data_IF_166389513565
#
_entry.id   IF_166389513565
#
_cell.length_a   1.000
_cell.length_b   1.000
_cell.length_c   1.000
_cell.angle_alpha   90.00
_cell.angle_beta   90.00
_cell.angle_gamma   90.00
#
_symmetry.space_group_name_H-M   'P 1'
#
loop_
_entity.id
_entity.type
_entity.pdbx_description
1 polymer ?
#
# COMPACT_ATOMS: atom_id res chain seq x y z
N UNK A 1 -31.65 44.77 -57.54
CA UNK A 1 -30.45 43.66 -56.97
C UNK A 1 -31.29 43.46 -55.28
N UNK A 2 -31.41 42.05 -55.12
CA UNK A 2 -31.10 40.88 -56.40
C UNK A 2 -32.71 39.76 -54.87
N UNK A 3 -33.89 39.60 -55.74
CA UNK A 3 -34.55 38.32 -54.60
C UNK A 3 -34.90 37.53 -55.97
N UNK A 4 -34.03 36.57 -55.47
CA UNK A 4 -34.25 35.01 -55.94
C UNK A 4 -34.10 33.94 -55.38
N UNK A 5 -35.41 32.95 -55.33
CA UNK A 5 -35.86 32.13 -54.25
C UNK A 5 -35.16 31.04 -54.78
N UNK A 6 -35.11 30.49 -53.69
CA UNK A 6 -34.26 29.01 -53.60
C UNK A 6 -34.86 27.65 -54.15
N UNK A 7 -34.03 27.10 -54.61
CA UNK A 7 -35.01 25.87 -55.03
C UNK A 7 -34.43 24.64 -54.38
N UNK A 8 -35.27 23.62 -54.28
CA UNK A 8 -35.11 22.49 -53.34
C UNK A 8 -34.13 21.46 -54.05
N UNK A 9 -33.16 21.17 -53.76
CA UNK A 9 -32.30 19.70 -53.40
C UNK A 9 -33.28 18.23 -53.10
N UNK A 10 -33.32 17.60 -54.28
CA UNK A 10 -33.63 16.61 -54.55
C UNK A 10 -33.02 15.32 -53.47
N UNK A 11 -33.67 14.57 -52.22
CA UNK A 11 -32.84 12.73 -51.28
C UNK A 11 -32.48 12.28 -52.82
N UNK A 12 -31.11 11.99 -53.11
CA UNK A 12 -31.09 11.23 -53.72
C UNK A 12 -30.80 9.39 -52.80
N UNK A 13 -30.55 8.46 -53.26
CA UNK A 13 -31.14 7.38 -52.76
C UNK A 13 -30.13 6.76 -51.16
N UNK A 14 -30.65 6.15 -50.86
CA UNK A 14 -29.28 5.66 -49.30
C UNK A 14 -28.91 4.24 -50.03
N UNK A 15 -27.57 4.26 -50.43
CA UNK A 15 -27.10 2.78 -50.87
C UNK A 15 -26.99 2.31 -49.25
N UNK A 16 -27.64 0.82 -48.95
CA UNK A 16 -27.86 0.14 -47.74
C UNK A 16 -26.45 -0.66 -48.07
N UNK A 17 -25.53 -0.10 -47.31
CA UNK A 17 -24.44 -1.00 -47.01
C UNK A 17 -24.77 -1.88 -45.69
N UNK A 18 -25.16 -3.26 -46.22
CA UNK A 18 -25.00 -4.63 -45.23
C UNK A 18 -23.52 -4.41 -44.02
N UNK A 19 -23.86 -4.59 -42.73
CA UNK A 19 -22.82 -5.29 -41.95
C UNK A 19 -22.05 -6.05 -42.37
N UNK A 20 -21.03 -6.53 -42.56
CA UNK A 20 -20.07 -7.59 -42.47
C UNK A 20 -20.05 -7.82 -41.16
N UNK A 21 -20.45 -9.07 -40.30
CA UNK A 21 -20.19 -9.61 -39.79
C UNK A 21 -18.72 -10.18 -39.81
N UNK A 22 -18.11 -9.66 -39.65
CA UNK A 22 -16.68 -9.62 -38.83
C UNK A 22 -16.89 -10.27 -37.89
N UNK A 23 -16.48 -11.78 -37.53
CA UNK A 23 -16.61 -12.31 -35.94
C UNK A 23 -15.15 -11.54 -35.43
N UNK A 24 -15.35 -10.74 -34.79
CA UNK A 24 -14.81 -10.24 -33.86
C UNK A 24 -14.19 -11.12 -32.41
N UNK A 25 -13.24 -12.18 -32.72
CA UNK A 25 -12.63 -12.86 -31.69
C UNK A 25 -12.56 -12.46 -30.77
N UNK A 26 -13.50 -12.87 -29.35
CA UNK A 26 -13.19 -11.95 -27.92
C UNK A 26 -11.89 -12.28 -27.93
N UNK A 27 -11.27 -10.99 -27.32
CA UNK A 27 -9.66 -10.80 -27.24
C UNK A 27 -10.24 -11.60 -26.02
N UNK A 28 -8.80 -12.58 -25.87
CA UNK A 28 -8.66 -13.50 -24.73
C UNK A 28 -8.64 -12.09 -22.93
N UNK A 29 -9.24 -13.38 -22.24
CA UNK A 29 -9.17 -12.59 -20.63
C UNK A 29 -7.76 -11.73 -20.54
N UNK A 30 -7.92 -10.93 -20.02
CA UNK A 30 -6.72 -10.01 -19.81
C UNK A 30 -5.68 -10.65 -18.44
N UNK A 31 -6.51 -11.01 -17.75
CA UNK A 31 -5.25 -11.67 -17.16
C UNK A 31 -4.11 -13.35 -17.66
N UNK A 32 -5.15 -13.72 -18.42
CA UNK A 32 -4.55 -14.57 -19.07
C UNK A 32 -3.09 -14.44 -20.10
N UNK A 33 -3.55 -13.26 -20.60
CA UNK A 33 -2.81 -12.94 -21.40
C UNK A 33 -1.31 -11.92 -21.20
N UNK A 34 -2.14 -11.12 -19.70
CA UNK A 34 -0.79 -10.54 -19.07
C UNK A 34 0.15 -11.38 -18.81
N UNK A 35 -0.35 -12.64 -17.78
CA UNK A 35 0.92 -13.63 -17.43
C UNK A 35 1.56 -13.68 -18.23
N UNK A 36 0.81 -14.82 -19.50
CA UNK A 36 1.96 -15.33 -20.44
C UNK A 36 2.70 -14.48 -21.19
N UNK A 37 2.11 -12.84 -21.18
CA UNK A 37 3.24 -11.64 -21.83
C UNK A 37 4.31 -11.31 -21.11
N UNK A 38 3.71 -11.54 -19.91
CA UNK A 38 5.25 -11.55 -18.52
C UNK A 38 6.10 -12.73 -18.41
N UNK A 39 5.74 -13.77 -18.72
CA UNK A 39 6.41 -15.64 -19.22
C UNK A 39 7.48 -14.74 -20.75
N UNK A 40 6.84 -14.35 -21.45
CA UNK A 40 7.86 -14.09 -22.72
C UNK A 40 8.25 -12.72 -22.19
N UNK A 41 8.63 -11.85 -21.66
CA UNK A 41 9.29 -11.01 -21.25
C UNK A 41 10.09 -11.08 -20.30
N UNK A 42 10.20 -12.07 -19.68
CA UNK A 42 11.04 -12.85 -18.19
C UNK A 42 11.77 -13.64 -19.34
N UNK A 43 11.71 -14.40 -20.39
CA UNK A 43 12.56 -15.42 -21.00
C UNK A 43 13.06 -14.13 -22.00
N UNK A 44 12.38 -13.39 -22.19
CA UNK A 44 13.44 -12.38 -23.30
C UNK A 44 14.92 -11.95 -22.20
N UNK A 45 14.57 -11.39 -21.40
CA UNK A 45 15.40 -10.48 -20.54
C UNK A 45 16.20 -11.08 -19.66
N UNK A 46 16.08 -12.97 -19.74
CA UNK A 46 16.97 -13.78 -18.81
C UNK A 46 17.54 -13.69 -20.14
N UNK A 47 17.83 -13.69 -21.07
CA UNK A 47 18.65 -14.81 -22.14
C UNK A 47 18.75 -13.21 -23.16
N UNK A 48 19.51 -12.08 -22.62
CA UNK A 48 20.19 -11.42 -23.40
C UNK A 48 21.25 -11.62 -24.33
N UNK A 49 20.54 -12.14 -25.61
CA UNK A 49 21.45 -12.51 -26.78
C UNK A 49 21.06 -13.33 -27.74
N UNK A 50 19.93 -13.74 -27.88
CA UNK A 50 19.37 -14.72 -28.79
C UNK A 50 18.11 -13.75 -29.82
N UNK A 51 19.14 -13.12 -31.00
CA UNK A 51 18.24 -13.06 -32.22
C UNK A 51 17.69 -13.74 -32.80
N UNK A 52 16.01 -13.88 -32.70
CA UNK A 52 15.57 -14.92 -34.12
C UNK A 52 16.27 -15.00 -35.21
N UNK A 53 16.87 -16.14 -35.40
CA UNK A 53 17.65 -16.36 -36.54
C UNK A 53 16.31 -16.47 -37.75
N UNK A 54 16.03 -15.71 -38.84
CA UNK A 54 14.96 -16.14 -39.98
C UNK A 54 15.40 -17.37 -40.36
N UNK A 55 14.59 -18.05 -39.98
CA UNK A 55 14.21 -19.79 -40.84
C UNK A 55 14.72 -20.35 -39.77
N UNK A 56 15.18 -20.30 -38.68
CA UNK A 56 15.40 -21.47 -37.75
C UNK A 56 13.66 -22.40 -37.22
N UNK A 57 13.72 -23.27 -36.78
CA UNK A 57 12.88 -23.90 -36.12
C UNK A 57 12.78 -23.50 -34.65
N UNK A 58 12.13 -22.59 -33.91
CA UNK A 58 12.10 -22.26 -32.58
C UNK A 58 11.48 -23.88 -31.85
N UNK A 59 13.11 -24.01 -31.77
CA UNK A 59 12.84 -25.32 -30.31
C UNK A 59 12.14 -24.06 -29.02
N UNK A 60 11.26 -24.66 -28.42
CA UNK A 60 11.24 -23.83 -27.22
C UNK A 60 12.34 -23.77 -26.40
N UNK A 61 13.48 -22.52 -26.07
CA UNK A 61 14.12 -22.83 -25.25
C UNK A 61 13.16 -23.28 -23.54
N UNK A 62 13.95 -24.45 -23.18
CA UNK A 62 13.26 -24.74 -22.02
C UNK A 62 13.47 -23.53 -20.69
N UNK A 63 12.35 -22.89 -20.69
CA UNK A 63 11.90 -21.95 -20.24
C UNK A 63 11.70 -22.10 -18.65
N UNK A 64 12.60 -22.11 -17.48
CA UNK A 64 12.22 -21.71 -16.49
C UNK A 64 10.80 -21.36 -16.01
N UNK A 65 9.71 -21.83 -15.36
CA UNK A 65 8.47 -21.57 -15.03
C UNK A 65 8.46 -19.99 -14.73
N UNK A 66 7.94 -19.04 -14.87
CA UNK A 66 7.82 -18.05 -13.73
C UNK A 66 6.90 -18.30 -12.68
N UNK A 67 7.30 -17.67 -11.75
CA UNK A 67 6.67 -17.87 -10.27
C UNK A 67 5.87 -16.76 -9.99
N UNK A 68 4.99 -16.76 -9.32
CA UNK A 68 3.22 -15.45 -9.10
C UNK A 68 3.99 -15.15 -7.74
N UNK A 69 4.56 -14.29 -7.73
CA UNK A 69 5.21 -13.54 -5.97
C UNK A 69 3.62 -12.99 -5.24
N UNK A 70 3.23 -12.39 -6.45
CA UNK A 70 1.44 -11.47 -5.72
C UNK A 70 0.48 -11.73 -6.66
N UNK A 71 -0.60 -11.73 -6.49
CA UNK A 71 -1.72 -11.79 -7.33
C UNK A 71 -2.91 -11.11 -6.81
N UNK A 72 -3.22 -9.79 -7.53
CA UNK A 72 -4.57 -9.18 -6.50
C UNK A 72 -4.86 -8.64 -8.10
N UNK A 73 -6.19 -7.84 -7.80
CA UNK A 73 -6.90 -7.22 -8.90
C UNK A 73 -6.44 -6.32 -9.83
N UNK A 74 -5.46 -5.24 -9.08
CA UNK A 74 -4.54 -3.94 -9.35
C UNK A 74 -2.96 -4.64 -9.14
N UNK A 75 -2.41 -5.91 -9.04
CA UNK A 75 -1.31 -6.23 -8.76
C UNK A 75 -1.04 -7.53 -9.33
N UNK A 76 -0.02 -7.52 -10.37
CA UNK A 76 0.94 -9.17 -10.36
C UNK A 76 2.18 -8.94 -10.29
N UNK A 77 2.69 -9.59 -9.52
CA UNK A 77 4.32 -9.70 -9.35
C UNK A 77 4.61 -11.04 -9.93
N UNK A 78 5.98 -11.58 -10.92
CA UNK A 78 6.04 -13.18 -11.30
C UNK A 78 7.54 -12.08 -11.28
N UNK A 79 8.34 -13.76 -10.66
CA UNK A 79 9.46 -13.72 -10.89
C UNK A 79 10.07 -15.14 -11.85
N UNK A 80 11.43 -14.94 -12.32
CA UNK A 80 12.00 -15.72 -13.23
C UNK A 80 13.58 -15.73 -12.63
N UNK A 81 13.76 -16.65 -11.52
CA UNK A 81 15.58 -16.43 -11.35
C UNK A 81 15.47 -15.28 -10.51
N UNK A 82 16.46 -14.30 -10.99
CA UNK A 82 17.09 -13.32 -9.83
C UNK A 82 16.12 -12.31 -10.98
N UNK A 83 15.25 -12.12 -11.60
CA UNK A 83 14.21 -11.01 -12.21
C UNK A 83 13.00 -11.12 -11.35
N UNK A 84 12.82 -9.98 -11.14
CA UNK A 84 11.37 -10.02 -10.91
C UNK A 84 11.10 -8.82 -12.16
N UNK A 85 9.21 -8.91 -12.38
CA UNK A 85 8.43 -8.50 -13.18
C UNK A 85 7.20 -7.67 -12.37
N UNK A 86 7.22 -6.29 -12.42
CA UNK A 86 5.73 -6.07 -11.80
C UNK A 86 4.91 -5.07 -12.98
N UNK A 87 3.99 -5.77 -13.19
CA UNK A 87 2.65 -5.16 -13.43
C UNK A 87 1.75 -4.26 -12.65
N UNK A 88 2.30 -2.36 -13.54
CA UNK A 88 1.58 -1.37 -12.75
C UNK A 88 -0.08 -1.19 -12.62
N UNK A 89 -0.62 -1.19 -11.68
CA UNK A 89 -2.28 -1.11 -11.65
C UNK A 89 -2.51 -0.51 -13.26
N UNK A 90 -3.48 -0.73 -13.63
CA UNK A 90 -4.24 -0.42 -14.96
C UNK A 90 -4.82 0.76 -15.05
N UNK A 91 -4.49 1.80 -15.82
CA UNK A 91 -4.58 3.40 -16.29
C UNK A 91 -3.49 4.11 -15.21
N UNK A 92 -2.66 3.29 -14.75
CA UNK A 92 -1.01 4.18 -14.32
C UNK A 92 -0.85 5.40 -15.52
N UNK A 93 -1.29 6.56 -14.89
CA UNK A 93 -0.23 7.63 -15.48
C UNK A 93 1.42 7.30 -16.00
N UNK A 94 1.42 6.93 -17.46
CA UNK A 94 2.67 6.72 -17.97
C UNK A 94 3.84 7.85 -17.62
N UNK A 95 3.59 9.15 -17.21
CA UNK A 95 4.53 10.18 -16.96
C UNK A 95 5.15 10.43 -15.22
N UNK A 96 3.94 10.34 -14.94
CA UNK A 96 3.96 10.24 -13.25
C UNK A 96 5.35 8.81 -12.97
N UNK A 97 4.62 7.70 -13.44
CA UNK A 97 5.19 6.26 -13.86
C UNK A 97 6.96 6.79 -14.15
N UNK A 98 6.89 7.47 -15.14
CA UNK A 98 8.45 7.25 -15.87
C UNK A 98 9.25 8.53 -14.42
N UNK A 99 8.61 8.98 -13.94
CA UNK A 99 9.51 9.91 -13.01
C UNK A 99 10.14 8.82 -12.00
N UNK A 100 9.08 8.38 -11.65
CA UNK A 100 8.99 7.07 -10.59
C UNK A 100 10.25 6.21 -10.51
N UNK A 101 9.94 5.73 -11.77
CA UNK A 101 11.30 4.92 -12.01
C UNK A 101 12.33 5.80 -12.60
N UNK A 102 12.66 6.73 -12.60
CA UNK A 102 14.05 7.70 -13.06
C UNK A 102 14.38 7.62 -11.43
N UNK A 103 13.60 8.60 -10.58
CA UNK A 103 14.02 8.44 -8.82
C UNK A 103 14.84 7.62 -8.10
N UNK A 104 14.11 6.21 -8.36
CA UNK A 104 14.73 4.81 -8.11
C UNK A 104 15.39 4.29 -8.83
N UNK A 105 16.11 4.62 -9.85
CA UNK A 105 17.02 4.53 -10.12
C UNK A 105 18.50 5.43 -9.88
N UNK A 106 17.69 6.53 -9.47
CA UNK A 106 18.82 7.86 -8.88
C UNK A 106 19.94 7.70 -8.33
N UNK A 107 20.86 7.27 -8.90
CA UNK A 107 22.36 6.95 -7.92
C UNK A 107 22.08 7.53 -6.03
N UNK A 108 21.52 8.86 -6.30
CA UNK A 108 21.33 9.27 -5.03
C UNK A 108 20.31 8.89 -4.32
N UNK A 109 19.53 7.72 -4.60
CA UNK A 109 18.48 7.36 -4.24
C UNK A 109 18.62 5.81 -3.92
N UNK A 110 19.73 5.25 -4.01
CA UNK A 110 20.72 3.99 -4.15
C UNK A 110 20.51 3.07 -2.88
N UNK A 111 20.64 4.58 -1.62
CA UNK A 111 20.88 3.73 -0.54
C UNK A 111 19.54 3.76 0.25
N UNK A 112 18.47 3.94 -0.52
CA UNK A 112 17.05 4.05 0.14
C UNK A 112 15.97 3.14 -0.58
N UNK A 113 16.16 3.27 -1.89
CA UNK A 113 15.35 2.42 -3.44
C UNK A 113 15.90 1.61 -3.82
N UNK A 114 15.34 0.34 -4.11
CA UNK A 114 15.87 -0.60 -4.93
C UNK A 114 15.70 0.34 -6.31
N UNK A 115 17.09 0.09 -7.37
CA UNK A 115 16.76 0.77 -8.34
C UNK A 115 16.36 -0.64 -9.74
N UNK A 116 15.43 -0.33 -10.12
CA UNK A 116 14.83 -1.11 -11.32
C UNK A 116 16.21 -1.58 -12.52
N UNK A 117 16.09 -2.38 -13.15
CA UNK A 117 16.53 -3.26 -14.46
C UNK A 117 16.48 -1.97 -15.73
N UNK A 118 16.94 -1.80 -16.54
CA UNK A 118 16.91 -1.26 -17.79
C UNK A 118 16.09 -2.66 -18.47
N UNK A 119 14.97 -2.40 -19.32
CA UNK A 119 14.79 -3.17 -20.35
C UNK A 119 14.83 -2.73 -21.73
N UNK A 120 15.31 -3.45 -22.35
CA UNK A 120 15.81 -3.04 -24.21
C UNK A 120 14.80 -3.02 -24.64
N UNK A 121 14.67 -1.60 -25.62
CA UNK A 121 13.87 -1.65 -26.11
C UNK A 121 12.84 -0.76 -25.20
N UNK A 122 12.58 -0.31 -24.13
CA UNK A 122 11.74 -0.16 -23.25
C UNK A 122 11.48 1.31 -23.20
N UNK A 123 9.69 2.12 -23.27
CA UNK A 123 9.31 3.26 -23.04
C UNK A 123 9.80 3.98 -21.40
N UNK A 124 9.11 4.75 -21.41
CA UNK A 124 8.81 5.61 -19.84
C UNK A 124 10.34 5.86 -18.88
N UNK A 125 11.84 6.01 -19.69
CA UNK A 125 13.07 6.37 -19.20
C UNK A 125 13.48 4.87 -19.48
N UNK A 126 13.18 3.79 -20.39
CA UNK A 126 14.01 2.46 -20.65
C UNK A 126 13.82 1.45 -19.44
N UNK A 127 12.69 1.54 -18.73
CA UNK A 127 12.32 0.78 -16.99
C UNK A 127 11.34 0.22 -17.59
N UNK A 128 10.06 0.35 -18.37
CA UNK A 128 8.76 -0.17 -18.57
C UNK A 128 8.14 -0.08 -19.80
N UNK A 129 7.98 -1.15 -20.25
CA UNK A 129 7.61 -2.01 -21.41
C UNK A 129 5.87 -1.97 -21.33
N UNK A 130 5.20 -2.01 -22.28
CA UNK A 130 3.78 -2.51 -21.99
C UNK A 130 3.92 -3.86 -22.60
N UNK A 131 2.51 -4.36 -21.88
CA UNK A 131 2.59 -6.50 -22.00
C UNK A 131 1.04 -6.13 -21.67
N UNK A 132 0.27 -6.24 -22.95
CA UNK A 132 -1.40 -6.16 -23.08
C UNK A 132 -1.28 -4.92 -22.33
N UNK A 133 -2.53 -4.70 -21.69
CA UNK A 133 -2.58 -3.30 -21.25
C UNK A 133 -2.41 -2.42 -20.30
N UNK A 134 -1.12 -3.07 -19.60
CA UNK A 134 -0.09 -3.24 -18.06
C UNK A 134 0.78 -2.32 -18.47
N UNK A 135 1.58 -1.44 -17.93
CA UNK A 135 3.06 -0.77 -17.87
C UNK A 135 4.06 -2.17 -16.83
N UNK A 136 4.48 -2.29 -17.30
CA UNK A 136 5.55 -3.65 -16.31
C UNK A 136 6.83 -3.22 -16.51
N UNK A 137 7.64 -2.63 -15.18
CA UNK A 137 9.29 -2.54 -15.08
C UNK A 137 9.43 -3.90 -14.18
N UNK A 138 11.08 -3.77 -14.45
CA UNK A 138 12.10 -5.07 -13.73
C UNK A 138 13.08 -4.60 -12.84
N UNK A 139 12.74 -5.77 -12.04
CA UNK A 139 13.15 -5.28 -10.57
C UNK A 139 14.58 -6.54 -10.53
N UNK A 140 15.60 -6.30 -9.98
CA UNK A 140 16.23 -7.63 -9.21
C UNK A 140 15.76 -7.92 -7.75
N UNK A 141 16.02 -9.45 -7.42
CA UNK A 141 15.32 -9.73 -6.91
C UNK A 141 15.80 -10.09 -5.20
N UNK A 142 15.13 -9.43 -4.38
CA UNK A 142 15.71 -9.21 -3.10
C UNK A 142 14.96 -9.71 -2.05
N UNK A 143 15.72 -10.37 -1.16
CA UNK A 143 14.84 -11.43 0.38
C UNK A 143 14.04 -10.45 1.28
N UNK A 144 12.81 -10.93 1.06
CA UNK A 144 11.95 -9.87 1.42
C UNK A 144 11.58 -11.07 2.98
N UNK A 145 10.88 -9.97 3.90
CA UNK A 145 10.55 -10.60 5.18
C UNK A 145 9.15 -11.26 4.75
N UNK A 146 9.03 -12.76 5.18
CA UNK A 146 8.23 -13.86 5.58
C UNK A 146 7.64 -13.64 6.80
N UNK A 147 6.41 -14.19 7.23
CA UNK A 147 5.69 -14.12 8.01
C UNK A 147 6.24 -14.38 9.62
N UNK A 148 6.89 -15.53 9.20
CA UNK A 148 7.89 -15.65 11.04
C UNK A 148 8.95 -14.66 11.01
N UNK A 149 9.13 -13.92 10.15
CA UNK A 149 9.80 -12.49 10.82
C UNK A 149 9.42 -11.52 11.60
N UNK A 150 8.54 -11.87 11.93
CA UNK A 150 7.52 -10.21 12.32
C UNK A 150 8.31 -10.09 14.31
N UNK A 151 8.96 -11.22 14.58
CA UNK A 151 9.04 -11.10 16.07
C UNK A 151 10.75 -10.35 15.61
N UNK A 152 11.16 -10.19 14.96
CA UNK A 152 12.42 -10.42 14.52
C UNK A 152 12.48 -9.12 13.70
N UNK A 153 11.96 -8.40 12.99
CA UNK A 153 11.49 -7.54 12.28
C UNK A 153 12.69 -6.56 12.58
N UNK A 154 13.20 -6.06 11.26
CA UNK A 154 14.14 -5.32 11.26
C UNK A 154 13.75 -3.46 11.53
N UNK A 155 12.56 -2.94 12.32
CA UNK A 155 12.56 -1.76 13.03
C UNK A 155 13.49 -0.51 12.45
N UNK A 156 14.88 -0.70 13.45
CA UNK A 156 15.52 0.00 13.56
C UNK A 156 16.14 0.49 11.93
N UNK A 157 16.39 -0.50 11.27
CA UNK A 157 17.41 -0.68 9.85
C UNK A 157 15.73 0.14 8.73
N UNK A 158 14.75 -0.29 9.21
CA UNK A 158 13.68 0.17 8.41
C UNK A 158 13.64 1.62 8.52
N UNK A 159 13.32 2.43 9.97
CA UNK A 159 13.49 3.13 10.28
C UNK A 159 15.17 4.53 9.36
N UNK A 160 15.97 3.87 9.43
CA UNK A 160 16.97 4.29 9.06
C UNK A 160 17.08 4.73 7.18
N UNK A 161 16.09 3.58 6.70
CA UNK A 161 16.20 3.32 5.37
C UNK A 161 15.15 4.47 4.86
N UNK A 162 13.91 4.66 5.80
CA UNK A 162 12.98 5.37 5.87
C UNK A 162 13.51 7.10 5.86
N UNK A 163 14.59 7.27 6.74
CA UNK A 163 14.89 8.36 7.30
C UNK A 163 15.80 9.02 5.75
N UNK A 164 16.77 8.03 4.97
CA UNK A 164 17.53 8.16 4.23
C UNK A 164 16.52 8.66 3.17
N UNK A 165 15.77 7.96 2.87
CA UNK A 165 14.69 8.66 1.63
C UNK A 165 14.61 10.05 2.00
N UNK A 166 13.48 10.20 3.04
CA UNK A 166 13.22 11.48 3.75
C UNK A 166 14.35 12.97 3.20
N UNK A 167 15.89 12.57 3.37
CA UNK A 167 16.95 13.33 3.62
C UNK A 167 17.33 13.28 2.31
N UNK A 168 17.47 12.28 1.60
CA UNK A 168 18.11 12.44 -0.17
C UNK A 168 17.67 13.77 -0.87
N UNK A 169 18.08 14.39 -1.67
CA UNK A 169 18.22 15.13 -2.45
C UNK A 169 17.36 14.21 -3.71
N UNK A 170 16.38 14.64 -4.43
CA UNK A 170 15.37 14.09 -5.37
C UNK A 170 15.76 14.77 -6.33
N UNK A 171 15.14 14.27 -7.54
CA UNK A 171 15.22 14.56 -9.26
C UNK A 171 13.84 15.85 -9.24
N UNK A 172 14.79 17.21 -9.97
CA UNK A 172 13.75 18.48 -9.71
C UNK A 172 12.48 17.70 -10.51
N UNK A 173 12.03 17.02 -11.37
CA UNK A 173 10.63 16.67 -11.62
C UNK A 173 10.01 16.13 -10.96
N UNK A 174 10.79 15.34 -9.84
CA UNK A 174 9.50 15.02 -8.41
C UNK A 174 8.98 15.98 -7.99
N UNK A 175 8.94 17.22 -8.02
CA UNK A 175 8.55 18.13 -7.50
C UNK A 175 7.11 18.38 -7.62
N UNK A 176 6.69 18.07 -9.15
CA UNK A 176 5.35 18.14 -9.28
C UNK A 176 4.50 16.84 -9.01
N UNK A 177 5.54 15.87 -8.87
CA UNK A 177 4.41 14.05 -8.22
C UNK A 177 4.22 14.49 -6.56
N UNK A 178 3.16 14.50 -6.24
CA UNK A 178 2.67 14.65 -5.50
C UNK A 178 2.68 13.03 -4.71
N UNK A 179 3.15 12.73 -3.75
CA UNK A 179 2.90 11.37 -2.73
C UNK A 179 0.98 10.94 -2.23
N UNK A 180 0.59 10.05 -2.29
CA UNK A 180 -0.52 9.48 -2.44
C UNK A 180 -0.85 8.54 -1.09
N UNK A 181 -0.27 9.07 0.05
CA UNK A 181 -0.05 8.04 1.18
C UNK A 181 -2.06 7.80 1.50
N UNK A 182 -2.92 8.53 1.35
CA UNK A 182 -4.18 8.63 1.62
C UNK A 182 -5.08 7.65 0.46
N UNK A 183 -4.51 7.20 -0.73
CA UNK A 183 -5.08 6.73 -1.94
C UNK A 183 -6.05 5.79 -1.25
N UNK A 184 -5.92 4.88 -0.33
CA UNK A 184 -7.06 3.75 -0.13
C UNK A 184 -8.12 4.32 1.10
N UNK A 185 -8.10 5.26 1.70
CA UNK A 185 -8.84 5.75 2.56
C UNK A 185 -10.33 6.17 1.86
N UNK A 186 -10.30 6.72 0.87
CA UNK A 186 -11.56 7.09 0.15
C UNK A 186 -12.68 5.95 -0.62
N UNK A 187 -11.68 4.85 -1.28
CA UNK A 187 -11.87 3.73 -1.33
C UNK A 187 -12.58 2.78 0.06
N UNK A 188 -11.92 2.69 0.97
CA UNK A 188 -12.33 1.89 1.87
C UNK A 188 -13.54 2.43 2.71
N UNK A 189 -13.80 3.50 2.85
CA UNK A 189 -15.07 4.39 3.12
C UNK A 189 -16.00 4.47 2.35
N UNK A 190 -15.67 4.29 1.24
CA UNK A 190 -17.37 4.12 -0.17
C UNK A 190 -17.27 2.65 0.01
N UNK A 191 -16.59 1.48 0.55
CA UNK A 191 -16.86 0.48 0.44
C UNK A 191 -18.13 0.31 1.81
N UNK A 192 -17.13 0.38 2.57
CA UNK A 192 -18.25 0.55 3.90
C UNK A 192 -19.54 1.04 4.18
N UNK A 193 -19.54 2.73 3.19
CA UNK A 193 -20.74 3.19 3.03
C UNK A 193 -21.86 2.27 2.41
N UNK A 194 -21.20 1.36 1.26
CA UNK A 194 -22.09 0.42 0.68
C UNK A 194 -22.70 -1.04 0.82
N UNK A 195 -21.22 -1.27 2.04
CA UNK A 195 -21.52 -2.53 2.79
C UNK A 195 -23.00 -2.66 3.03
N UNK A 196 -23.48 -3.56 3.21
CA UNK A 196 -24.78 -4.21 3.99
C UNK A 196 -24.40 -4.32 5.31
N UNK A 197 -25.41 -3.80 6.08
CA UNK A 197 -25.01 -4.14 7.54
C UNK A 197 -25.18 -5.86 7.60
N UNK A 198 -23.84 -6.53 7.82
CA UNK A 198 -24.75 -8.13 8.38
C UNK A 198 -24.73 -8.04 10.02
N UNK A 199 -25.31 -9.27 10.02
CA UNK A 199 -25.58 -9.83 11.37
C UNK A 199 -24.46 -9.18 12.42
N UNK A 200 -23.26 -9.65 12.37
CA UNK A 200 -22.11 -9.47 13.01
C UNK A 200 -21.77 -8.19 13.16
N UNK A 201 -21.56 -7.12 12.18
CA UNK A 201 -21.64 -5.62 12.38
C UNK A 201 -22.71 -4.70 13.30
N UNK A 202 -23.74 -6.14 13.58
CA UNK A 202 -24.31 -4.67 14.62
C UNK A 202 -24.49 -5.78 16.20
N UNK A 203 -23.19 -6.71 16.25
CA UNK A 203 -22.83 -7.35 17.46
C UNK A 203 -21.93 -5.99 18.27
N UNK A 204 -22.44 -5.57 19.67
CA UNK A 204 -22.07 -5.16 20.83
C UNK A 204 -21.07 -6.10 21.14
N UNK A 205 -19.93 -6.19 20.54
CA UNK A 205 -18.95 -6.87 21.51
C UNK A 205 -18.18 -5.97 22.08
N UNK A 206 -18.64 -6.23 23.67
CA UNK A 206 -17.89 -5.77 24.46
C UNK A 206 -16.84 -6.76 24.93
N UNK A 207 -15.45 -6.41 24.56
CA UNK A 207 -14.31 -7.15 25.04
C UNK A 207 -14.22 -6.32 26.21
N UNK A 208 -14.13 -6.61 27.42
CA UNK A 208 -13.51 -6.25 28.99
C UNK A 208 -11.96 -6.61 29.01
N UNK A 209 -11.14 -5.66 29.80
CA UNK A 209 -9.86 -6.23 29.83
C UNK A 209 -9.83 -7.24 30.33
N UNK A 210 -8.83 -8.28 30.25
CA UNK A 210 -8.38 -9.54 31.18
C UNK A 210 -7.44 -8.84 32.13
N UNK A 211 -7.48 -8.96 33.11
CA UNK A 211 -6.52 -7.95 33.89
C UNK A 211 -5.37 -9.49 34.59
N UNK A 212 -3.86 -9.19 33.75
CA UNK A 212 -2.80 -10.09 34.36
C UNK A 212 -2.46 -9.80 35.38
N UNK A 213 -2.54 -10.02 36.68
CA UNK A 213 -1.87 -9.85 37.68
C UNK A 213 -0.72 -10.50 37.93
N UNK A 214 0.77 -9.76 38.01
CA UNK A 214 1.95 -10.33 38.62
C UNK A 214 2.86 -9.17 38.90
N UNK A 215 4.11 -9.73 39.72
CA UNK A 215 4.09 -8.88 41.25
C UNK A 215 5.51 -7.89 40.20
N UNK A 216 5.15 -6.46 41.20
CA UNK A 216 5.74 -5.04 40.99
C UNK A 216 7.43 -5.27 40.96
N UNK A 217 7.82 -3.81 40.32
CA UNK A 217 9.41 -3.96 40.25
C UNK A 217 9.37 -2.25 40.38
N UNK A 218 10.04 -1.71 41.03
CA UNK A 218 9.85 0.27 41.02
C UNK A 218 11.18 0.35 39.98
N UNK A 219 10.92 1.46 39.13
CA UNK A 219 11.90 2.64 38.92
C UNK A 219 11.38 3.51 38.14
N UNK A 220 11.26 4.81 37.77
CA UNK A 220 10.37 6.07 38.05
C UNK A 220 10.14 6.43 36.39
N UNK A 221 8.57 6.85 36.55
CA UNK A 221 7.86 7.14 35.49
C UNK A 221 8.25 8.60 34.88
N UNK A 222 8.15 9.23 33.92
CA UNK A 222 8.74 10.30 32.83
C UNK A 222 7.05 10.05 32.65
N UNK A 223 6.42 11.69 32.74
CA UNK A 223 5.04 11.84 32.28
C UNK A 223 4.98 11.97 31.48
N UNK A 224 3.63 11.40 30.77
CA UNK A 224 2.97 11.96 29.43
C UNK A 224 2.05 13.06 29.88
N UNK A 225 1.80 13.73 28.63
CA UNK A 225 0.60 14.77 28.93
C UNK A 225 -0.94 14.64 29.16
N UNK A 226 -1.01 14.29 30.46
CA UNK A 226 -2.92 14.82 30.89
C UNK A 226 -3.60 13.84 30.12
N UNK A 227 -4.24 12.50 30.41
CA UNK A 227 -5.28 12.27 30.62
C UNK A 227 -5.80 12.58 31.80
N UNK A 228 -7.48 12.42 32.26
CA UNK A 228 -7.58 12.65 33.55
C UNK A 228 -7.63 11.49 34.36
N UNK A 229 -7.07 11.83 35.83
CA UNK A 229 -7.14 11.04 36.72
C UNK A 229 -8.32 9.68 36.50
N UNK A 230 -7.93 8.98 37.32
CA UNK A 230 -8.57 8.07 38.17
C UNK A 230 -9.31 8.72 39.54
N UNK A 231 -10.49 8.51 39.52
CA UNK A 231 -11.33 8.77 40.94
C UNK A 231 -12.28 7.42 40.70
N UNK A 232 -12.06 6.76 42.06
CA UNK A 232 -13.10 5.48 42.37
C UNK A 232 -14.52 6.25 42.56
N UNK A 233 -15.14 6.07 41.17
CA UNK A 233 -16.39 7.01 41.36
C UNK A 233 -17.36 5.80 40.32
N UNK A 234 -17.90 4.95 40.98
CA UNK A 234 -19.26 4.21 39.81
C UNK A 234 -19.85 5.08 39.10
N UNK A 235 -19.54 5.45 37.20
CA UNK A 235 -20.60 6.30 36.68
C UNK A 235 -20.87 5.32 35.81
N UNK A 236 -22.05 5.52 36.33
CA UNK A 236 -23.29 4.57 34.77
C UNK A 236 -22.74 4.56 33.63
N UNK A 237 -22.98 3.39 32.84
CA UNK A 237 -22.99 3.38 31.79
C UNK A 237 -24.56 3.91 30.85
N UNK A 238 -23.82 5.28 30.18
CA UNK A 238 -24.46 5.81 29.41
C UNK A 238 -24.25 5.11 27.97
N UNK A 239 -25.24 5.19 27.47
CA UNK A 239 -25.51 4.62 25.78
C UNK A 239 -24.34 5.93 24.92
N UNK A 240 -23.66 5.29 24.26
CA UNK A 240 -23.28 5.96 22.64
C UNK A 240 -22.89 4.48 22.38
N UNK A 241 -23.34 2.97 22.34
CA UNK A 241 -22.81 2.05 21.34
C UNK A 241 -23.12 2.01 19.81
N UNK A 242 -22.92 2.91 18.85
CA UNK A 242 -23.42 3.00 17.66
C UNK A 242 -22.63 1.81 16.59
N UNK A 243 -22.89 0.92 16.37
CA UNK A 243 -22.18 -0.37 15.18
C UNK A 243 -20.99 -0.09 15.01
N UNK A 244 -20.53 -0.85 15.53
CA UNK A 244 -18.05 -0.79 14.52
C UNK A 244 -17.99 0.46 13.30
N UNK A 245 -19.35 -0.16 12.17
CA UNK A 245 -19.46 0.43 11.18
C UNK A 245 -19.81 2.32 11.40
N UNK A 246 -20.92 2.61 12.17
CA UNK A 246 -20.80 4.35 12.91
C UNK A 246 -20.02 4.50 13.20
N UNK A 247 -18.61 3.79 13.96
CA UNK A 247 -17.78 4.38 14.96
C UNK A 247 -16.88 4.70 13.88
N UNK A 248 -16.46 3.67 12.93
CA UNK A 248 -15.66 4.25 11.71
C UNK A 248 -16.35 5.40 10.62
N UNK A 249 -17.33 5.24 10.43
CA UNK A 249 -18.09 6.31 9.73
C UNK A 249 -18.10 7.98 11.10
N UNK A 250 -17.90 7.83 11.79
CA UNK A 250 -17.93 8.97 12.86
C UNK A 250 -16.58 9.52 12.81
N UNK A 251 -15.88 8.99 13.13
CA UNK A 251 -14.19 8.87 13.17
C UNK A 251 -13.75 9.31 11.97
N UNK A 252 -13.96 8.96 10.78
CA UNK A 252 -13.78 9.81 9.42
C UNK A 252 -14.33 11.12 9.27
N UNK A 253 -15.72 11.29 9.69
CA UNK A 253 -16.36 12.38 9.73
C UNK A 253 -15.79 13.38 10.84
N UNK A 254 -14.57 13.25 11.43
CA UNK A 254 -13.86 13.70 12.59
C UNK A 254 -12.65 14.28 11.65
N UNK A 255 -12.31 13.65 11.16
CA UNK A 255 -10.84 14.00 9.98
C UNK A 255 -11.00 15.41 9.82
N UNK A 256 -10.04 15.55 10.07
CA UNK A 256 -9.54 17.41 8.90
C UNK A 256 -10.26 17.19 8.33
N UNK A 257 -10.71 18.49 7.08
CA UNK A 257 -11.13 18.59 5.46
C UNK A 257 -9.67 18.00 4.80
N UNK A 258 -10.19 18.15 4.02
CA UNK A 258 -9.65 17.43 2.37
C UNK A 258 -8.14 17.94 2.20
N UNK A 259 -8.56 19.78 2.58
CA UNK A 259 -7.08 20.36 2.39
C UNK A 259 -6.57 20.57 3.59
N UNK A 260 -7.10 20.16 4.92
CA UNK A 260 -6.37 20.05 6.06
C UNK A 260 -5.10 18.72 6.21
N UNK A 261 -5.24 18.07 5.41
CA UNK A 261 -4.87 16.43 5.00
C UNK A 261 -4.17 16.58 3.96
N UNK A 262 -4.08 17.39 2.78
CA UNK A 262 -3.19 17.43 2.43
C UNK A 262 -1.72 17.31 2.51
N UNK A 263 -0.95 16.52 1.69
CA UNK A 263 0.62 15.66 1.89
C UNK A 263 1.92 17.00 1.85
N UNK A 264 1.37 18.39 1.90
CA UNK A 264 1.74 18.84 2.30
C UNK A 264 1.22 20.39 3.26
N UNK A 265 1.45 20.39 4.19
CA UNK A 265 0.83 21.40 5.30
C UNK A 265 2.00 22.54 5.79
N UNK A 266 1.58 23.61 5.67
CA UNK A 266 2.41 25.20 5.86
C UNK A 266 3.39 24.68 7.19
N UNK A 267 4.92 24.70 7.41
CA UNK A 267 5.57 24.29 8.29
C UNK A 267 5.96 23.32 8.87
N UNK A 268 5.55 22.60 7.74
CA UNK A 268 5.88 20.86 7.97
C UNK A 268 6.72 20.59 6.40
N UNK A 269 7.96 19.94 7.14
CA UNK A 269 8.79 19.65 5.80
C UNK A 269 8.32 18.59 4.53
N UNK A 270 9.01 19.23 3.14
CA UNK A 270 8.27 18.61 1.80
C UNK A 270 9.65 17.99 1.72
N UNK A 271 9.90 16.86 1.47
CA UNK A 271 10.61 15.48 1.15
C UNK A 271 9.82 14.42 -0.06
N UNK A 272 10.97 13.90 -0.51
CA UNK A 272 10.50 12.48 -1.29
C UNK A 272 9.74 11.32 -0.14
N UNK A 273 8.73 11.28 0.01
CA UNK A 273 7.79 10.42 0.65
C UNK A 273 7.74 9.01 -0.26
N UNK A 274 7.87 7.78 0.23
CA UNK A 274 6.98 6.37 0.39
C UNK A 274 5.52 6.61 -0.44
N UNK A 275 4.90 7.21 0.29
CA UNK A 275 3.28 7.22 0.37
C UNK A 275 2.46 5.86 0.68
N UNK A 276 3.01 4.64 0.22
CA UNK A 276 2.52 3.34 0.89
C UNK A 276 3.55 2.37 1.72
N UNK A 277 4.62 3.08 2.98
CA UNK A 277 5.29 2.33 3.53
C UNK A 277 4.81 1.37 4.47
N UNK A 278 5.59 0.04 4.46
CA UNK A 278 5.24 -1.10 5.47
C UNK A 278 6.37 -1.45 5.50
N UNK A 279 6.82 -2.60 6.50
CA UNK A 279 7.84 -3.63 6.39
C UNK A 279 7.80 -4.42 5.34
N UNK A 280 6.62 -5.38 4.57
CA UNK A 280 6.57 -6.06 3.41
C UNK A 280 7.18 -5.39 2.17
N UNK A 281 7.32 -3.91 1.98
CA UNK A 281 8.14 -3.28 0.85
C UNK A 281 9.60 -3.04 1.55
N UNK A 282 10.53 -3.50 2.26
CA UNK A 282 11.88 -4.15 2.92
C UNK A 282 12.33 -5.16 1.80
N UNK A 283 13.26 -4.92 1.23
CA UNK A 283 14.00 -6.18 0.47
C UNK A 283 15.71 -5.94 0.83
N UNK A 284 16.32 -7.19 1.52
CA UNK A 284 18.06 -7.41 1.37
C UNK A 284 18.34 -7.85 0.22
N UNK A 285 19.20 -6.40 -0.34
CA UNK A 285 20.02 -6.66 -1.63
C UNK A 285 21.36 -7.80 -1.33
N UNK A 286 21.59 -8.56 -2.56
CA UNK A 286 22.56 -9.44 -2.14
C UNK A 286 23.78 -8.71 -2.08
N UNK A 287 24.14 -7.69 -1.87
CA UNK A 287 25.54 -6.71 -1.55
C UNK A 287 25.35 -6.34 -0.08
N UNK A 288 24.26 -6.51 0.85
CA UNK A 288 23.37 -6.29 2.23
C UNK A 288 22.99 -5.04 2.34
N UNK A 289 22.67 -5.17 3.28
CA UNK A 289 21.53 -3.95 3.31
C UNK A 289 20.03 -3.43 2.95
N UNK A 290 19.35 -2.88 3.67
CA UNK A 290 17.53 -2.77 3.06
C UNK A 290 17.49 -1.76 1.85
N UNK A 291 16.52 -2.03 1.14
CA UNK A 291 16.03 -1.41 0.42
C UNK A 291 14.33 -0.98 0.36
N UNK A 292 13.87 0.09 -0.23
CA UNK A 292 12.72 0.19 -0.09
C UNK A 292 12.07 -0.24 -1.98
N UNK A 293 11.20 -0.88 -1.87
CA UNK A 293 10.85 -1.25 -3.20
C UNK A 293 8.90 -0.48 -3.37
N UNK A 294 8.09 -0.66 -4.54
CA UNK A 294 7.01 -0.53 -4.61
C UNK A 294 6.42 0.84 -4.74
N UNK A 295 7.42 1.99 -5.70
CA UNK A 295 7.38 3.05 -5.71
C UNK A 295 5.97 3.51 -6.32
N UNK A 296 5.06 3.09 -6.20
CA UNK A 296 3.68 3.44 -7.08
C UNK A 296 2.95 4.95 -6.14
N UNK A 297 3.14 4.73 -5.12
CA UNK A 297 3.30 6.22 -4.18
C UNK A 297 4.35 7.11 -3.75
N UNK A 298 5.18 7.20 -4.55
CA UNK A 298 6.58 7.59 -4.36
C UNK A 298 5.96 8.87 -4.97
N UNK A 299 6.47 10.29 -4.14
CA UNK A 299 6.25 11.32 -4.36
C UNK A 299 6.73 12.34 -3.63
N UNK A 300 6.37 13.74 -3.65
CA UNK A 300 6.99 14.70 -2.41
C UNK A 300 5.71 14.97 -1.07
N UNK A 301 5.86 15.05 -0.53
CA UNK A 301 5.00 14.71 0.36
C UNK A 301 5.69 15.39 1.96
N UNK A 302 4.83 15.32 3.08
CA UNK A 302 5.17 15.19 4.91
C UNK A 302 5.54 13.97 5.01
N UNK A 303 7.10 13.84 5.85
CA UNK A 303 7.49 12.58 5.95
C UNK A 303 6.52 12.25 7.42
N UNK A 304 5.96 12.11 7.53
CA UNK A 304 5.27 11.82 8.77
C UNK A 304 3.87 10.85 8.49
N UNK A 305 3.66 11.21 7.12
CA UNK A 305 2.90 9.98 6.63
C UNK A 305 3.37 8.86 6.30
N UNK A 306 4.72 8.44 5.85
CA UNK A 306 5.39 7.40 6.04
C UNK A 306 5.43 6.88 7.60
N UNK A 307 5.47 7.51 8.68
CA UNK A 307 5.38 7.02 10.03
C UNK A 307 4.05 6.44 10.16
N UNK A 308 2.61 6.78 9.82
CA UNK A 308 1.65 7.24 10.29
C UNK A 308 1.23 5.56 10.56
N UNK A 309 1.58 4.57 9.80
CA UNK A 309 1.26 3.07 9.97
C UNK A 309 1.81 2.48 11.07
N UNK A 310 2.91 2.41 11.65
CA UNK A 310 3.83 1.93 12.76
C UNK A 310 3.07 2.93 13.70
N UNK A 311 2.92 4.29 13.67
CA UNK A 311 2.23 5.25 14.86
C UNK A 311 0.43 4.24 14.83
N UNK A 312 -0.17 4.18 14.07
CA UNK A 312 -1.25 3.79 14.10
C UNK A 312 -1.25 2.61 14.66
N UNK A 313 -0.52 1.68 14.43
CA UNK A 313 -0.66 0.23 15.24
C UNK A 313 0.16 0.24 16.40
N UNK A 314 0.85 1.75 17.02
CA UNK A 314 1.45 1.69 18.50
C UNK A 314 -0.02 2.63 19.20
N UNK A 315 -0.73 3.21 18.93
CA UNK A 315 -2.29 3.53 18.94
C UNK A 315 -3.19 2.44 19.23
N UNK A 316 -3.26 1.75 18.71
CA UNK A 316 -3.99 0.00 18.82
C UNK A 316 -3.89 -0.83 19.50
N UNK A 317 -2.55 -0.50 20.25
CA UNK A 317 -1.92 -1.41 20.77
C UNK A 317 -1.42 -2.90 19.93
N UNK A 318 -1.05 -2.54 18.80
CA UNK A 318 -0.63 -3.48 18.05
C UNK A 318 0.71 -3.74 17.98
N UNK A 319 1.78 -2.58 18.64
CA UNK A 319 2.69 -2.01 18.10
C UNK A 319 3.57 -2.56 19.72
N UNK A 320 4.45 -2.91 20.33
CA UNK A 320 4.82 -2.99 21.17
C UNK A 320 5.38 -1.45 21.48
N UNK A 321 5.58 -0.80 23.04
CA UNK A 321 6.01 0.66 22.64
C UNK A 321 7.37 0.25 22.85
N UNK A 322 8.48 -0.13 23.16
CA UNK A 322 9.55 -0.50 22.96
C UNK A 322 10.12 -0.51 21.46
N UNK A 323 9.01 -1.66 20.75
CA UNK A 323 9.25 -1.69 19.15
C UNK A 323 9.35 0.06 18.51
N UNK A 324 8.33 1.08 18.76
CA UNK A 324 8.24 1.67 18.39
C UNK A 324 8.89 2.80 19.29
N UNK A 325 9.69 3.04 20.51
CA UNK A 325 10.75 3.64 20.71
C UNK A 325 11.71 3.70 19.68
N UNK A 326 12.36 2.87 19.96
CA UNK A 326 13.42 2.16 18.88
C UNK A 326 13.08 2.64 17.69
N UNK A 327 12.07 2.56 16.81
CA UNK A 327 12.11 2.67 15.88
C UNK A 327 11.96 4.47 15.86
N UNK A 328 11.92 4.62 16.55
CA UNK A 328 11.72 6.82 16.68
C UNK A 328 12.93 7.67 17.11
N UNK A 329 13.74 6.75 17.62
CA UNK A 329 15.38 7.05 18.34
C UNK A 329 15.86 6.83 16.58
N UNK A 330 16.05 5.48 15.94
CA UNK A 330 16.87 4.95 15.44
C UNK A 330 16.23 6.20 14.09
N UNK A 331 15.15 6.35 13.89
CA UNK A 331 14.74 7.00 12.68
C UNK A 331 15.27 9.04 12.67
N UNK A 332 15.19 9.33 14.30
CA UNK A 332 15.85 10.13 14.24
C UNK A 332 17.27 10.61 14.13
N UNK A 333 17.76 9.91 15.00
CA UNK A 333 19.54 9.36 14.61
C UNK A 333 20.03 9.59 13.37
N UNK A 334 19.42 8.67 12.55
CA UNK A 334 19.64 9.05 11.16
C UNK A 334 19.17 10.51 10.40
N UNK A 335 18.72 11.49 10.87
CA UNK A 335 18.12 12.72 10.72
C UNK A 335 17.07 12.74 9.99
N UNK A 336 16.14 11.84 10.19
CA UNK A 336 14.70 12.04 10.10
C UNK A 336 13.99 13.40 10.01
N UNK A 337 13.43 14.06 9.14
CA UNK A 337 13.22 15.34 9.41
C UNK A 337 11.43 15.47 9.70
N UNK A 338 10.51 14.17 9.48
CA UNK A 338 9.01 14.07 10.23
C UNK A 338 9.37 14.27 11.48
N UNK A 339 10.10 14.24 12.70
CA UNK A 339 9.91 14.07 14.07
C UNK A 339 11.05 15.63 14.50
N UNK A 340 11.01 16.28 15.45
CA UNK A 340 12.11 16.64 16.24
C UNK A 340 13.05 16.16 16.75
N UNK A 341 14.03 16.42 16.98
CA UNK A 341 15.22 15.51 17.48
C UNK A 341 15.03 15.13 18.84
N UNK A 342 14.17 15.70 19.22
CA UNK A 342 13.99 15.55 20.57
C UNK A 342 12.34 15.17 21.49
N UNK A 343 11.80 14.88 22.27
CA UNK A 343 10.49 15.28 22.58
C UNK A 343 9.74 14.79 21.96
N UNK A 344 8.08 14.69 22.12
CA UNK A 344 7.35 14.07 21.61
C UNK A 344 6.91 13.74 20.59
N UNK A 345 7.04 12.44 19.52
CA UNK A 345 6.61 12.91 18.31
C UNK A 345 5.34 13.09 18.11
N UNK A 346 4.42 12.71 18.97
CA UNK A 346 2.37 12.98 18.63
C UNK A 346 2.16 13.97 17.54
N UNK A 347 2.72 15.59 18.20
CA UNK A 347 2.19 16.41 17.40
C UNK A 347 2.49 16.28 15.47
N UNK A 348 3.24 15.61 15.21
CA UNK A 348 3.50 15.06 14.12
C UNK A 348 2.95 13.99 12.89
N UNK A 349 2.98 13.18 14.14
CA UNK A 349 1.88 11.70 13.58
C UNK A 349 0.77 11.21 13.74
N UNK A 350 -0.10 12.32 14.98
CA UNK A 350 -1.15 11.83 15.26
C UNK A 350 -2.39 12.09 14.05
N UNK A 351 -2.17 12.96 13.54
CA UNK A 351 -2.90 13.40 12.40
C UNK A 351 -3.38 12.05 11.28
N UNK A 352 -1.75 11.73 10.69
CA UNK A 352 -1.60 10.71 10.24
C UNK A 352 -1.68 9.09 10.40
N UNK A 353 -1.38 9.01 11.97
CA UNK A 353 -2.33 7.40 12.45
C UNK A 353 -3.66 7.27 12.20
N UNK A 354 -4.14 8.45 12.74
CA UNK A 354 -6.02 8.97 13.36
C UNK A 354 -6.38 8.48 11.70
N UNK A 355 -5.84 8.96 10.61
CA UNK A 355 -6.19 8.69 9.34
C UNK A 355 -6.24 6.94 8.82
N UNK A 356 -5.02 6.92 9.44
CA UNK A 356 -4.81 5.23 9.37
C UNK A 356 -5.51 4.41 9.88
N UNK A 357 -6.03 4.64 11.42
CA UNK A 357 -6.83 4.08 11.95
C UNK A 357 -8.03 3.84 11.45
N UNK A 358 -8.63 4.99 10.93
CA UNK A 358 -9.92 4.84 10.01
C UNK A 358 -10.17 4.04 8.55
N UNK A 359 -9.03 4.42 7.92
CA UNK A 359 -8.62 3.53 6.81
C UNK A 359 -8.84 1.77 6.91
N UNK A 360 -8.13 1.40 8.18
CA UNK A 360 -7.67 0.13 8.49
C UNK A 360 -8.89 -0.92 9.05
N UNK A 361 -9.51 0.42 9.86
CA UNK A 361 -10.99 -0.31 10.62
C UNK A 361 -11.73 -0.46 9.06
N UNK A 362 -11.92 0.60 8.50
CA UNK A 362 -12.93 0.76 7.30
C UNK A 362 -12.85 -0.70 6.25
N UNK A 363 -11.33 -0.89 6.56
CA UNK A 363 -10.86 -2.14 5.40
C UNK A 363 -11.53 -3.15 6.27
N UNK A 364 -11.39 -3.32 7.57
CA UNK A 364 -11.20 -4.68 8.18
C UNK A 364 -12.78 -5.11 8.09
N UNK A 365 -13.59 -4.01 8.11
CA UNK A 365 -14.91 -4.06 8.27
C UNK A 365 -15.21 -4.59 6.79
N UNK A 366 -14.60 -4.28 5.24
CA UNK A 366 -15.53 -4.40 4.06
C UNK A 366 -14.59 -5.28 3.54
N UNK A 367 -13.64 -5.69 3.96
CA UNK A 367 -12.60 -6.94 3.38
C UNK A 367 -13.43 -8.91 4.34
N UNK A 368 -13.91 -9.04 4.11
CA UNK A 368 -13.71 -10.59 4.43
C UNK A 368 -12.62 -10.73 3.63
N UNK A 369 -11.36 -11.11 5.03
CA UNK A 369 -10.30 -11.08 4.59
C UNK A 369 -10.73 -12.76 3.48
N UNK A 370 -9.63 -12.70 2.62
CA UNK A 370 -9.87 -13.95 1.66
C UNK A 370 -8.92 -14.96 2.27
N UNK A 371 -9.74 -16.14 2.90
CA UNK A 371 -8.53 -17.07 3.27
C UNK A 371 -7.57 -17.41 2.18
N UNK A 372 -6.58 -17.77 2.35
CA UNK A 372 -5.79 -18.13 1.27
C UNK A 372 -5.97 -19.37 0.29
N UNK A 373 -6.20 -18.97 -1.08
CA UNK A 373 -6.81 -20.15 -1.68
C UNK A 373 -5.94 -21.56 -1.54
N UNK A 374 -6.10 -22.17 -0.62
CA UNK A 374 -5.75 -23.59 -1.36
C UNK A 374 -5.40 -24.15 -3.08
N UNK A 375 -4.28 -24.19 -3.31
CA UNK A 375 -3.80 -24.45 -4.59
C UNK A 375 -3.34 -23.46 -5.37
N UNK A 376 -1.45 -23.43 -5.27
CA UNK A 376 -0.80 -24.83 -5.64
C UNK A 376 0.70 -24.67 -4.87
N UNK A 377 0.77 -25.31 -3.60
CA UNK A 377 1.77 -25.69 -3.12
C UNK A 377 2.57 -26.48 -4.01
N UNK A 378 3.92 -26.39 -4.62
CA UNK A 378 4.77 -27.51 -5.29
C UNK A 378 4.73 -28.80 -4.22
N UNK A 379 4.76 -30.11 -5.13
CA UNK A 379 4.83 -30.80 -4.08
C UNK A 379 6.32 -31.10 -3.17
N UNK A 380 6.02 -30.62 -1.68
CA UNK A 380 7.00 -31.45 -1.22
C UNK A 380 6.58 -32.18 -0.21
N UNK A 381 7.17 -33.94 0.27
CA UNK A 381 7.01 -34.23 1.15
C UNK A 381 6.23 -34.17 2.82
N UNK A 382 5.36 -33.96 3.07
CA UNK A 382 5.10 -34.51 4.61
C UNK A 382 5.24 -33.12 5.37
N UNK A 383 4.40 -32.37 5.48
CA UNK A 383 4.06 -31.36 6.92
C UNK A 383 2.52 -31.16 6.78
N UNK A 384 1.86 -30.99 7.65
CA UNK A 384 0.62 -30.48 8.64
C UNK A 384 0.59 -29.39 7.99
N UNK A 385 -0.86 -29.56 7.33
CA UNK A 385 -1.54 -28.14 6.37
C UNK A 385 -2.97 -28.18 7.20
N UNK A 386 -3.33 -27.35 7.99
CA UNK A 386 -5.07 -27.63 8.30
C UNK A 386 -5.00 -26.57 9.50
N UNK A 387 -4.36 -26.23 10.60
CA UNK A 387 -4.26 -25.56 11.98
C UNK A 387 -3.94 -23.92 11.68
N UNK A 388 -3.01 -23.86 10.90
CA UNK A 388 -2.38 -22.58 10.96
C UNK A 388 -3.32 -21.08 9.94
N UNK A 389 -4.30 -21.73 9.30
CA UNK A 389 -5.43 -20.81 8.41
C UNK A 389 -6.46 -20.45 9.51
N UNK A 390 -7.08 -20.94 10.25
CA UNK A 390 -7.83 -20.41 10.90
C UNK A 390 -7.48 -19.78 11.89
N UNK A 391 -6.27 -19.60 12.54
CA UNK A 391 -5.23 -18.83 13.97
C UNK A 391 -4.85 -17.74 13.08
N UNK A 392 -4.97 -17.24 11.65
CA UNK A 392 -4.35 -16.43 10.66
C UNK A 392 -5.80 -15.55 10.94
N UNK A 393 -7.14 -15.89 10.59
CA UNK A 393 -8.47 -15.35 10.33
C UNK A 393 -8.66 -14.54 11.51
N UNK A 394 -8.44 -15.63 12.94
CA UNK A 394 -8.36 -15.13 14.34
C UNK A 394 -8.15 -14.32 14.67
N UNK A 395 -6.29 -13.97 14.18
CA UNK A 395 -5.64 -12.83 14.17
C UNK A 395 -5.73 -11.19 13.53
N UNK A 396 -6.54 -11.77 12.07
CA UNK A 396 -6.72 -10.37 11.35
C UNK A 396 -8.45 -10.02 12.12
N UNK A 397 -8.99 -10.74 12.48
CA UNK A 397 -10.39 -9.89 13.46
C UNK A 397 -9.83 -9.31 14.57
N UNK A 398 -9.04 -10.14 15.45
CA UNK A 398 -8.42 -9.36 16.32
C UNK A 398 -7.90 -7.93 15.99
N UNK A 399 -6.78 -7.88 15.04
CA UNK A 399 -6.37 -6.95 14.53
C UNK A 399 -7.61 -5.71 13.89
N UNK A 400 -8.19 -6.03 13.02
CA UNK A 400 -9.93 -5.69 12.91
C UNK A 400 -10.48 -4.86 13.69
N UNK A 401 -11.01 -5.65 15.19
CA UNK A 401 -11.39 -4.55 16.07
C UNK A 401 -10.23 -3.74 17.29
N UNK A 402 -9.31 -4.19 17.05
CA UNK A 402 -8.43 -2.91 17.57
C UNK A 402 -8.34 -1.57 17.03
N UNK A 403 -8.48 -1.68 15.91
CA UNK A 403 -8.52 -0.39 14.61
C UNK A 403 -9.87 0.61 15.50
N UNK A 404 -11.39 -0.59 15.12
CA UNK A 404 -12.51 -0.31 15.41
C UNK A 404 -12.81 0.41 17.01
N UNK A 405 -11.74 -0.39 17.89
CA UNK A 405 -11.59 0.20 19.37
C UNK A 405 -11.50 1.96 19.15
N UNK A 406 -9.99 2.18 18.54
CA UNK A 406 -9.85 3.07 18.62
C UNK A 406 -10.53 4.57 18.06
N UNK A 407 -11.37 4.01 17.19
CA UNK A 407 -12.33 5.09 16.14
C UNK A 407 -13.38 5.35 17.49
N UNK A 408 -13.75 4.35 17.83
CA UNK A 408 -14.87 4.90 18.85
C UNK A 408 -13.82 5.91 20.13
N UNK A 409 -12.51 5.42 20.70
CA UNK A 409 -11.98 6.61 21.38
C UNK A 409 -11.78 7.83 20.79
N UNK A 410 -11.54 8.53 19.47
CA UNK A 410 -11.84 9.54 19.03
C UNK A 410 -12.84 10.03 18.86
N UNK A 411 -13.90 9.30 18.92
CA UNK A 411 -15.26 9.93 18.74
C UNK A 411 -15.37 10.76 20.00
N UNK A 412 -15.24 9.25 21.13
CA UNK A 412 -15.44 9.75 22.70
C UNK A 412 -14.65 11.36 22.94
N UNK A 413 -13.55 11.29 23.21
CA UNK A 413 -12.35 12.41 23.80
C UNK A 413 -13.34 13.88 22.70
N UNK A 414 -13.72 13.97 21.56
CA UNK A 414 -14.10 14.65 20.47
C UNK A 414 -15.81 15.37 21.61
N UNK A 415 -16.62 14.49 22.09
CA UNK A 415 -17.73 14.69 22.83
C UNK A 415 -17.35 15.32 24.41
N UNK A 416 -16.31 14.93 24.81
CA UNK A 416 -15.64 15.91 26.08
C UNK A 416 -15.01 17.28 25.62
N UNK A 417 -14.47 17.54 24.44
CA UNK A 417 -13.60 18.99 24.68
C UNK A 417 -15.00 19.70 23.95
N UNK A 418 -16.33 19.21 23.84
CA UNK A 418 -17.59 20.54 23.47
C UNK A 418 -18.16 20.82 24.58
#
# INVERSE_FOLDING_TARGET
MDATPAHPVTAGPRASASPETGSRVPAPDPEPALTHGLAALAARLAAPGETPRPGGETRPATGGAIEVLSQRHDRLVVRRGGLVLKAHPPGTDPAALAERLRAAADPLLASALLAPLPIPGAELAGYATRVADRWVSAWPLGGALGPADTETAPWEEAAEVLARLHTAPYPAAMTTIAAHPRRRLGPAIAALTLATPGPDTASTRNAAPTTNTGPASTAPAVPLPAGPAGSDGALATTATAGTARDAVLAAYRALPGRKATSTAWPGRPRTLIHGDWHLGQLVQTAVGGWRLIDIDDLGVGDPAWDLARPAAGFAAGLLPPEVWARFVDAYRAAGGPALPGEGDPWPAVDLPARTFVVEFAARALTTSWPAPAAGDAPDRPDQQADEDGEDSKGDQERVGDAFVACCRQMVATRATDR
#
